data_IF_333947405255
#
_entry.id   IF_333947405255
#
_cell.length_a   1.000
_cell.length_b   1.000
_cell.length_c   1.000
_cell.angle_alpha   90.00
_cell.angle_beta   90.00
_cell.angle_gamma   90.00
#
_symmetry.space_group_name_H-M   'P 1'
#
loop_
_entity.id
_entity.type
_entity.pdbx_description
1 polymer ?
#
# COMPACT_ATOMS: atom_id res chain seq x y z
N UNK A 1 14.67 -7.37 -27.36
CA UNK A 1 12.98 -7.71 -27.12
C UNK A 1 12.66 -7.39 -25.93
N UNK A 2 11.77 -6.21 -25.91
CA UNK A 2 11.12 -5.68 -24.75
C UNK A 2 10.14 -6.83 -24.16
N UNK A 3 10.65 -7.97 -22.74
CA UNK A 3 9.41 -8.95 -22.31
C UNK A 3 8.25 -8.17 -21.90
N UNK A 4 6.97 -8.69 -21.20
CA UNK A 4 5.79 -8.08 -20.85
C UNK A 4 6.23 -7.28 -19.48
N UNK A 5 5.95 -6.08 -19.39
CA UNK A 5 6.19 -4.94 -17.96
C UNK A 5 4.98 -6.05 -17.01
N UNK A 6 6.00 -7.25 -16.24
CA UNK A 6 5.07 -7.41 -14.94
C UNK A 6 4.97 -6.69 -14.08
N UNK A 7 3.74 -6.01 -13.69
CA UNK A 7 3.68 -4.40 -12.62
C UNK A 7 4.01 -5.02 -11.37
N UNK A 8 5.14 -4.59 -11.15
CA UNK A 8 5.60 -4.45 -9.36
C UNK A 8 4.44 -5.27 -8.67
N UNK A 9 4.49 -6.38 -8.06
CA UNK A 9 3.39 -7.18 -7.15
C UNK A 9 2.28 -6.12 -6.24
N UNK A 10 2.95 -5.38 -5.95
CA UNK A 10 2.18 -3.94 -4.69
C UNK A 10 1.22 -3.32 -5.75
N UNK A 11 1.03 -3.29 -6.56
CA UNK A 11 0.13 -2.32 -7.62
C UNK A 11 -1.41 -2.83 -7.42
N UNK A 12 -1.87 -3.84 -6.82
CA UNK A 12 -3.23 -4.58 -6.85
C UNK A 12 -4.07 -4.44 -5.94
N UNK A 13 -3.69 -4.35 -5.02
CA UNK A 13 -4.75 -4.29 -3.31
C UNK A 13 -4.96 -2.83 -2.86
N UNK A 14 -3.99 -1.87 -3.23
CA UNK A 14 -4.11 -0.31 -3.25
C UNK A 14 -5.12 0.32 -4.55
N UNK A 15 -5.73 -0.67 -5.96
CA UNK A 15 -6.26 -0.17 -7.10
C UNK A 15 -7.55 0.65 -6.50
N UNK A 16 -8.30 0.29 -5.58
CA UNK A 16 -9.59 0.80 -4.99
C UNK A 16 -9.41 2.03 -4.53
N UNK A 17 -8.04 2.10 -3.78
CA UNK A 17 -7.90 3.43 -3.52
C UNK A 17 -7.24 4.75 -4.33
N UNK A 18 -6.07 3.89 -5.08
CA UNK A 18 -5.99 4.50 -6.25
C UNK A 18 -7.06 5.42 -7.16
N UNK A 19 -8.19 4.59 -7.13
CA UNK A 19 -9.00 5.30 -8.39
C UNK A 19 -9.68 6.34 -7.89
N UNK A 20 -9.95 6.70 -6.54
CA UNK A 20 -10.12 8.27 -5.93
C UNK A 20 -9.27 9.52 -6.37
N UNK A 21 -7.87 9.20 -7.37
CA UNK A 21 -7.04 10.06 -7.12
C UNK A 21 -6.74 10.75 -6.77
N UNK A 22 -6.48 10.14 -4.69
CA UNK A 22 -6.52 11.47 -4.06
C UNK A 22 -5.07 10.65 -3.47
N UNK A 23 -4.34 11.60 -2.95
CA UNK A 23 -2.72 11.32 -2.05
C UNK A 23 -3.30 10.04 -0.81
N UNK A 24 -3.02 9.14 -0.54
CA UNK A 24 -2.88 8.26 0.43
C UNK A 24 -1.69 8.91 1.09
N UNK A 25 -1.69 9.34 2.44
CA UNK A 25 -1.00 9.45 3.44
C UNK A 25 -0.81 8.15 3.94
N UNK A 26 0.08 7.64 4.64
CA UNK A 26 0.80 6.33 5.35
C UNK A 26 1.47 6.76 6.21
N UNK A 27 0.78 6.40 7.49
CA UNK A 27 1.62 6.25 8.78
C UNK A 27 1.94 4.80 9.22
N UNK A 28 3.38 4.97 9.22
CA UNK A 28 3.40 3.27 10.22
C UNK A 28 3.46 3.81 11.60
N UNK A 29 2.99 3.25 12.50
CA UNK A 29 2.48 2.43 13.75
C UNK A 29 3.79 1.97 14.07
N UNK A 30 3.98 0.47 13.96
CA UNK A 30 4.90 -0.31 14.02
C UNK A 30 5.37 -1.37 12.80
N UNK A 31 6.15 -1.50 12.81
CA UNK A 31 7.54 -2.28 11.93
C UNK A 31 8.04 -3.75 12.84
N UNK A 32 7.44 -4.70 11.92
CA UNK A 32 8.58 -5.63 12.71
C UNK A 32 9.48 -6.81 11.67
N UNK A 33 10.98 -6.57 11.99
CA UNK A 33 11.77 -7.48 10.63
C UNK A 33 12.06 -8.39 11.14
N UNK A 34 12.19 -9.70 10.43
CA UNK A 34 12.70 -11.12 10.71
C UNK A 34 13.66 -11.26 9.42
N UNK A 35 14.68 -11.27 9.08
CA UNK A 35 15.68 -11.60 8.16
C UNK A 35 15.50 -10.29 7.43
N UNK A 36 14.87 -10.78 5.71
CA UNK A 36 14.49 -10.41 4.61
C UNK A 36 13.08 -9.34 4.86
N UNK A 37 11.80 -10.27 5.45
CA UNK A 37 10.71 -10.41 5.61
C UNK A 37 10.34 -8.86 6.56
N UNK A 38 9.32 -8.39 6.39
CA UNK A 38 8.89 -6.98 7.67
C UNK A 38 7.30 -6.59 7.16
N UNK A 39 6.81 -6.85 8.43
CA UNK A 39 5.44 -6.80 8.68
C UNK A 39 5.02 -5.40 8.91
N UNK A 40 4.09 -4.49 8.35
CA UNK A 40 3.77 -3.02 8.44
C UNK A 40 2.53 -3.11 8.86
N UNK A 41 2.49 -2.43 9.92
CA UNK A 41 0.76 -1.69 10.79
C UNK A 41 0.65 -0.29 10.57
N UNK A 42 -0.15 -0.20 9.53
CA UNK A 42 0.26 1.57 9.27
C UNK A 42 -1.50 1.98 9.24
N UNK A 43 -1.56 3.35 9.63
CA UNK A 43 -2.40 3.97 9.77
C UNK A 43 -2.46 4.69 8.27
N UNK A 44 -3.62 4.74 8.00
CA UNK A 44 -4.17 5.53 6.07
C UNK A 44 -4.74 6.36 5.95
N UNK A 45 -4.67 6.72 5.61
CA UNK A 45 -5.88 8.03 5.59
C UNK A 45 -5.83 9.02 3.88
N UNK A 46 -7.14 9.11 3.24
CA UNK A 46 -7.17 10.19 1.82
C UNK A 46 -8.26 10.67 2.31
N UNK A 47 -8.25 12.32 2.37
CA UNK A 47 -9.02 13.28 2.47
C UNK A 47 -9.26 13.95 1.29
N UNK A 48 -10.38 14.68 0.91
CA UNK A 48 -10.33 15.75 -0.31
C UNK A 48 -11.66 15.12 -1.41
N UNK A 49 -11.32 15.86 -2.24
CA UNK A 49 -12.86 15.83 -3.45
C UNK A 49 -12.10 14.88 -4.66
N UNK A 50 -12.53 13.23 -4.49
CA UNK A 50 -12.47 12.34 -5.21
C UNK A 50 -12.80 12.83 -7.15
N UNK A 51 -12.33 12.18 -8.18
CA UNK A 51 -12.37 12.46 -9.70
C UNK A 51 -14.03 12.27 -10.30
N UNK A 52 -14.61 12.07 -9.07
CA UNK A 52 -16.48 11.88 -9.26
C UNK A 52 -16.83 13.17 -9.04
N UNK A 53 -16.27 13.81 -8.20
CA UNK A 53 -16.42 15.35 -7.61
C UNK A 53 -17.21 14.50 -6.05
N UNK A 54 -17.10 13.62 -5.51
CA UNK A 54 -17.83 13.51 -4.34
C UNK A 54 -16.52 13.76 -3.02
N UNK A 55 -17.13 14.03 -1.82
CA UNK A 55 -15.88 14.33 -0.82
C UNK A 55 -15.71 13.26 -0.26
N UNK A 56 -14.52 12.96 -0.56
CA UNK A 56 -13.61 11.38 0.82
C UNK A 56 -13.30 12.03 2.10
N UNK A 57 -13.65 11.37 2.92
CA UNK A 57 -12.83 11.35 4.50
C UNK A 57 -12.61 10.52 5.08
N UNK A 58 -11.43 9.14 4.33
CA UNK A 58 -11.86 7.99 4.90
C UNK A 58 -10.32 7.28 5.55
N UNK A 59 -10.17 7.05 6.64
CA UNK A 59 -8.77 6.75 7.25
C UNK A 59 -9.70 5.03 8.14
N UNK A 60 -8.20 4.44 8.58
CA UNK A 60 -8.24 3.04 9.10
C UNK A 60 -6.67 2.49 8.66
N UNK A 61 -6.49 1.09 9.39
CA UNK A 61 -5.11 0.54 9.08
C UNK A 61 -5.18 -0.60 8.36
N UNK A 62 -4.02 -0.72 7.64
CA UNK A 62 -2.92 -1.34 6.57
C UNK A 62 -2.38 -2.08 7.42
N UNK A 63 -2.21 -3.08 6.75
CA UNK A 63 -1.21 -4.60 7.11
C UNK A 63 -1.07 -5.14 5.98
N UNK A 64 0.70 -4.91 5.94
CA UNK A 64 0.86 -5.32 4.91
C UNK A 64 2.31 -6.05 5.52
N UNK A 65 3.31 -6.95 4.09
CA UNK A 65 4.28 -7.71 4.07
C UNK A 65 5.10 -7.38 3.19
N UNK A 66 6.30 -6.69 3.53
CA UNK A 66 7.41 -6.46 2.60
C UNK A 66 8.63 -7.10 2.35
N UNK A 67 9.72 -7.65 1.52
CA UNK A 67 10.47 -8.41 1.36
C UNK A 67 11.56 -7.50 1.18
N UNK A 68 13.02 -7.35 1.32
CA UNK A 68 14.25 -6.95 1.17
C UNK A 68 14.90 -7.78 0.10
N UNK A 69 14.94 -7.36 -1.19
CA UNK A 69 15.80 -7.96 -2.63
C UNK A 69 17.05 -7.94 -1.84
N UNK A 70 18.13 -8.68 -3.33
CA UNK A 70 19.17 -8.40 -2.89
C UNK A 70 19.61 -7.15 -3.28
N UNK A 71 19.25 -6.72 -4.17
CA UNK A 71 19.43 -5.44 -4.49
C UNK A 71 19.28 -4.06 -2.93
N UNK A 72 18.99 -4.56 -1.96
CA UNK A 72 18.54 -3.86 -0.51
C UNK A 72 17.34 -3.36 -0.27
N UNK A 73 16.46 -3.51 -1.47
CA UNK A 73 15.11 -2.54 -1.69
C UNK A 73 14.02 -3.49 -1.41
N UNK A 74 13.30 -2.88 -0.61
CA UNK A 74 11.54 -3.20 0.40
C UNK A 74 10.96 -3.52 -1.10
N UNK A 75 10.14 -4.46 -0.82
CA UNK A 75 8.80 -4.65 -2.18
C UNK A 75 7.65 -5.17 -1.52
N UNK A 76 6.34 -4.75 -1.59
CA UNK A 76 5.33 -5.61 -0.99
C UNK A 76 5.00 -7.10 -1.27
N UNK A 77 5.20 -8.16 -0.87
CA UNK A 77 4.86 -9.11 -1.04
C UNK A 77 3.27 -9.50 -0.96
N UNK A 78 2.77 -8.67 0.41
CA UNK A 78 0.79 -8.75 1.06
C UNK A 78 1.10 -7.14 1.04
N UNK A 79 -0.19 -6.54 0.50
CA UNK A 79 -0.62 -5.73 0.30
C UNK A 79 -2.01 -5.37 1.02
N UNK A 80 -2.53 -5.04 2.41
CA UNK A 80 -3.99 -5.17 2.93
C UNK A 80 -4.48 -4.35 2.99
N UNK A 81 -4.79 -2.84 2.22
CA UNK A 81 -5.26 -2.22 2.65
C UNK A 81 -6.44 -1.31 3.73
N UNK A 82 -7.17 -2.93 3.56
CA UNK A 82 -8.38 -2.66 4.48
C UNK A 82 -8.32 -3.30 5.65
N UNK A 83 -7.11 -4.16 6.16
CA UNK A 83 -7.04 -4.99 7.37
C UNK A 83 -8.04 -6.44 6.93
N UNK A 84 -8.55 -6.55 8.73
CA UNK A 84 -9.38 -7.78 8.91
C UNK A 84 -10.67 -7.09 8.92
N UNK A 85 -10.94 -5.93 8.94
CA UNK A 85 -12.58 -5.53 9.10
C UNK A 85 -13.38 -5.07 8.29
#
# INVERSE_FOLDING_TARGET
MSGPRRRPPGLAANQHLQSFGLPIEARPRHVYVAGNIALLIVDRSMRGTARDGSELDMSGTATDVVRRGPDGQWRYVIDNPHGTA
#
